data_IF_733595123207
#
_entry.id   IF_733595123207
#
_cell.length_a   1.000
_cell.length_b   1.000
_cell.length_c   1.000
_cell.angle_alpha   90.00
_cell.angle_beta   90.00
_cell.angle_gamma   90.00
#
_symmetry.space_group_name_H-M   'P 1'
#
loop_
_entity.id
_entity.type
_entity.pdbx_description
1 polymer ?
#
# COMPACT_ATOMS: atom_id res chain seq x y z
N UNK A 1 20.64 -19.59 13.72
CA UNK A 1 20.86 -18.40 14.64
C UNK A 1 20.87 -16.97 13.73
N UNK A 2 19.70 -16.39 14.09
CA UNK A 2 20.00 -15.49 13.28
C UNK A 2 21.12 -14.33 14.00
N UNK A 3 21.94 -14.01 12.81
CA UNK A 3 22.56 -12.70 13.67
C UNK A 3 21.70 -11.65 13.17
N UNK A 4 21.93 -10.75 14.50
CA UNK A 4 20.80 -9.32 13.95
C UNK A 4 22.33 -8.17 13.24
N UNK A 5 23.21 -8.61 13.92
CA UNK A 5 24.56 -7.71 12.96
C UNK A 5 24.90 -7.60 11.58
N UNK A 6 24.79 -8.92 11.19
CA UNK A 6 25.12 -9.43 9.85
C UNK A 6 24.08 -8.38 9.08
N UNK A 7 24.30 -7.55 8.20
CA UNK A 7 23.86 -7.00 6.86
C UNK A 7 22.57 -7.77 6.56
N UNK A 8 21.63 -7.83 6.16
CA UNK A 8 20.73 -9.16 5.29
C UNK A 8 20.78 -9.01 4.23
N UNK A 9 20.89 -9.74 3.04
CA UNK A 9 21.18 -9.73 1.50
C UNK A 9 20.00 -9.10 0.71
N UNK A 10 20.31 -7.93 -0.11
CA UNK A 10 19.71 -7.25 -0.78
C UNK A 10 18.17 -8.06 -1.27
N UNK A 11 17.13 -8.20 -1.65
CA UNK A 11 15.98 -8.94 -2.46
C UNK A 11 16.76 -9.14 -3.63
N UNK A 12 17.66 -7.95 -4.53
CA UNK A 12 18.45 -8.14 -5.69
C UNK A 12 19.34 -9.43 -5.63
N UNK A 13 20.00 -9.19 -4.68
CA UNK A 13 21.31 -10.47 -4.28
C UNK A 13 20.55 -11.63 -3.94
N UNK A 14 19.38 -12.00 -3.78
CA UNK A 14 18.80 -13.20 -3.80
C UNK A 14 17.86 -13.82 -5.18
N UNK A 15 18.16 -12.68 -6.11
CA UNK A 15 17.80 -13.14 -7.58
C UNK A 15 18.00 -14.29 -7.87
N UNK A 16 16.90 -15.60 -8.42
CA UNK A 16 17.02 -16.46 -8.45
C UNK A 16 15.79 -16.44 -9.87
N UNK A 17 16.42 -16.75 -11.18
CA UNK A 17 15.69 -16.61 -12.43
C UNK A 17 15.52 -18.27 -12.39
N UNK A 18 14.15 -18.22 -12.07
CA UNK A 18 13.18 -19.65 -12.42
C UNK A 18 12.50 -19.07 -13.88
N UNK A 19 12.06 -20.15 -14.62
CA UNK A 19 11.66 -19.71 -15.62
C UNK A 19 10.25 -19.19 -15.39
N UNK A 20 10.39 -17.88 -16.37
CA UNK A 20 9.43 -17.09 -16.20
C UNK A 20 7.74 -17.20 -16.38
N UNK A 21 7.25 -17.69 -15.50
CA UNK A 21 6.09 -17.90 -15.33
C UNK A 21 5.94 -16.72 -14.04
N UNK A 22 4.75 -15.82 -14.89
CA UNK A 22 3.87 -14.43 -14.37
C UNK A 22 3.53 -14.94 -12.80
N UNK A 23 3.90 -14.19 -11.90
CA UNK A 23 3.26 -14.28 -10.93
C UNK A 23 2.05 -14.68 -10.16
N UNK A 24 1.19 -13.99 -11.60
CA UNK A 24 -0.62 -13.92 -12.02
C UNK A 24 -0.68 -14.57 -12.96
N UNK A 25 -2.00 -15.13 -12.58
CA UNK A 25 -2.69 -15.96 -13.81
C UNK A 25 -3.47 -14.61 -14.53
N UNK A 26 -2.72 -14.49 -15.42
CA UNK A 26 -3.58 -13.17 -16.53
C UNK A 26 -5.29 -14.54 -16.94
N UNK A 27 -5.73 -13.56 -16.80
CA UNK A 27 -7.30 -14.37 -17.66
C UNK A 27 -7.07 -14.50 -19.26
N UNK A 28 -7.78 -15.18 -19.71
CA UNK A 28 -7.60 -15.67 -21.40
C UNK A 28 -8.39 -14.21 -22.33
N UNK A 29 -7.79 -13.78 -22.91
CA UNK A 29 -8.03 -12.56 -23.74
C UNK A 29 -9.80 -12.74 -24.37
N UNK A 30 -10.22 -11.75 -24.03
CA UNK A 30 -11.50 -11.49 -24.71
C UNK A 30 -11.65 -10.17 -25.56
N UNK A 31 -10.32 -10.09 -26.16
CA UNK A 31 -10.29 -9.28 -27.35
C UNK A 31 -9.63 -9.60 -28.24
N UNK A 32 -9.12 -9.61 -30.01
CA UNK A 32 -8.32 -9.80 -30.38
C UNK A 32 -6.94 -9.33 -30.00
N UNK A 33 -5.99 -10.75 -30.41
CA UNK A 33 -4.53 -10.06 -30.12
C UNK A 33 -3.91 -9.12 -31.34
N UNK A 34 -3.33 -8.27 -30.58
CA UNK A 34 -2.48 -6.78 -31.28
C UNK A 34 -1.59 -7.28 -30.88
N UNK A 35 -0.49 -6.60 -32.08
CA UNK A 35 0.82 -6.81 -31.60
C UNK A 35 0.89 -5.33 -31.32
N UNK A 36 2.12 -4.52 -30.45
CA UNK A 36 2.43 -3.59 -29.51
C UNK A 36 3.16 -3.03 -30.54
N UNK A 37 3.13 -1.65 -31.30
CA UNK A 37 4.12 -1.10 -32.36
C UNK A 37 5.67 -1.25 -31.32
N UNK A 38 6.80 -1.48 -32.20
CA UNK A 38 8.13 -1.70 -31.81
C UNK A 38 8.66 -0.34 -31.05
N UNK A 39 8.06 0.50 -32.04
CA UNK A 39 9.12 2.08 -31.85
C UNK A 39 8.49 2.51 -29.99
N UNK A 40 7.38 1.68 -29.51
CA UNK A 40 6.60 2.28 -28.19
C UNK A 40 6.84 1.14 -27.40
N UNK A 41 8.06 0.05 -27.49
CA UNK A 41 8.86 -0.63 -26.54
C UNK A 41 10.09 -0.27 -26.13
N UNK A 42 9.76 -0.68 -24.37
CA UNK A 42 11.09 -0.14 -23.86
C UNK A 42 12.58 -0.92 -24.01
N UNK A 43 13.49 -0.06 -24.38
CA UNK A 43 14.45 -0.88 -25.07
C UNK A 43 15.31 -1.52 -23.99
N UNK A 44 15.42 -1.35 -22.69
CA UNK A 44 16.07 -2.22 -21.67
C UNK A 44 14.89 -2.84 -20.73
N UNK A 45 14.69 -3.99 -19.92
CA UNK A 45 14.47 -4.27 -19.20
C UNK A 45 14.74 -3.67 -17.84
N UNK A 46 13.63 -3.40 -17.28
CA UNK A 46 14.17 -3.24 -15.87
C UNK A 46 14.68 -4.26 -14.80
N UNK A 47 15.54 -4.09 -14.22
CA UNK A 47 16.41 -4.74 -13.26
C UNK A 47 15.71 -5.16 -11.90
N UNK A 48 13.93 -5.83 -12.18
CA UNK A 48 13.76 -6.17 -10.60
C UNK A 48 13.90 -7.45 -9.96
N UNK A 49 13.53 -7.40 -9.05
CA UNK A 49 14.43 -9.25 -8.73
C UNK A 49 13.10 -9.57 -8.97
N UNK A 50 13.94 -11.08 -9.90
CA UNK A 50 12.82 -12.55 -9.55
C UNK A 50 13.08 -13.15 -8.59
N UNK A 51 12.34 -13.86 -7.83
CA UNK A 51 12.22 -14.12 -6.31
C UNK A 51 10.93 -15.17 -6.50
N UNK A 52 10.55 -16.22 -6.21
CA UNK A 52 9.61 -17.17 -5.50
C UNK A 52 9.04 -16.33 -4.69
N UNK A 53 7.86 -16.20 -3.99
CA UNK A 53 6.36 -16.13 -3.37
C UNK A 53 6.95 -16.31 -2.30
N UNK A 54 7.66 -17.90 -1.52
CA UNK A 54 7.87 -17.53 -0.29
C UNK A 54 9.27 -16.99 0.02
N UNK A 55 10.16 -16.84 -0.89
CA UNK A 55 11.50 -16.12 -0.49
C UNK A 55 11.34 -14.74 -0.23
N UNK A 56 9.88 -14.04 -1.23
CA UNK A 56 9.26 -12.88 -0.93
C UNK A 56 8.98 -12.81 0.50
N UNK A 57 8.22 -13.74 1.36
CA UNK A 57 7.25 -13.71 2.44
C UNK A 57 8.68 -13.88 3.39
N UNK A 58 9.40 -14.50 3.14
CA UNK A 58 10.14 -14.44 3.95
C UNK A 58 11.21 -13.37 4.41
N UNK A 59 12.10 -12.57 3.02
CA UNK A 59 12.78 -11.73 2.70
C UNK A 59 12.16 -10.32 3.66
N UNK A 60 10.84 -10.21 3.61
CA UNK A 60 9.77 -8.88 4.21
C UNK A 60 9.78 -8.99 5.50
N UNK A 61 9.47 -10.43 5.80
CA UNK A 61 9.55 -11.18 7.39
C UNK A 61 10.32 -11.02 7.88
N UNK A 62 11.80 -11.16 7.95
CA UNK A 62 12.85 -10.99 8.58
C UNK A 62 13.27 -9.63 8.68
N UNK A 63 12.94 -8.34 7.64
CA UNK A 63 13.31 -7.38 7.65
C UNK A 63 12.39 -6.39 8.59
N UNK A 64 10.99 -7.34 8.73
CA UNK A 64 10.07 -6.45 9.59
C UNK A 64 10.26 -6.51 10.84
N UNK A 65 10.82 -7.98 11.12
CA UNK A 65 12.07 -7.96 12.47
C UNK A 65 13.27 -7.43 13.14
N UNK A 66 13.55 -6.84 12.03
CA UNK A 66 14.42 -5.61 12.10
C UNK A 66 14.03 -4.34 12.62
N UNK A 67 12.63 -4.15 11.82
CA UNK A 67 12.20 -2.87 12.44
C UNK A 67 11.83 -2.35 13.96
N UNK A 68 12.51 -1.31 14.29
CA UNK A 68 11.54 -0.80 16.20
C UNK A 68 10.35 -0.18 15.70
N UNK A 69 8.97 -0.46 15.89
CA UNK A 69 8.30 -0.33 15.95
C UNK A 69 6.86 0.21 17.09
N UNK A 70 5.87 0.46 16.76
CA UNK A 70 4.83 0.86 17.66
C UNK A 70 3.93 -0.26 18.03
N UNK A 71 3.78 -1.01 17.74
CA UNK A 71 3.25 -2.47 17.83
C UNK A 71 4.31 -3.45 18.65
N UNK A 72 5.47 -3.14 18.42
CA UNK A 72 6.52 -4.07 19.47
C UNK A 72 7.36 -3.06 20.77
N UNK A 73 6.87 -1.85 20.64
CA UNK A 73 7.79 -0.92 21.37
C UNK A 73 7.35 0.10 21.81
N UNK A 74 7.50 0.71 23.14
CA UNK A 74 7.60 1.91 23.63
C UNK A 74 8.21 3.12 22.72
N UNK A 75 7.70 3.89 21.98
CA UNK A 75 8.23 5.01 20.98
C UNK A 75 7.86 6.37 21.19
N UNK A 76 8.46 7.10 22.25
CA UNK A 76 8.24 8.25 22.54
C UNK A 76 8.98 9.36 21.84
N UNK A 77 8.39 9.77 20.54
CA UNK A 77 8.87 10.82 19.78
C UNK A 77 8.01 11.84 20.17
N UNK A 78 8.11 13.29 20.74
CA UNK A 78 7.65 14.06 20.40
C UNK A 78 7.51 14.93 19.23
N UNK A 79 6.01 15.77 19.63
CA UNK A 79 5.71 16.15 18.30
C UNK A 79 5.02 15.01 17.31
N UNK A 80 5.03 13.57 17.28
CA UNK A 80 4.98 12.28 16.35
C UNK A 80 3.69 12.26 16.32
N UNK A 81 3.35 12.51 17.94
CA UNK A 81 1.97 11.27 18.06
C UNK A 81 1.74 9.80 18.12
N UNK A 82 3.14 9.54 18.54
CA UNK A 82 3.26 8.13 18.14
C UNK A 82 2.34 7.06 18.77
N UNK A 83 1.02 7.28 18.84
CA UNK A 83 -0.22 6.44 19.50
C UNK A 83 -0.29 5.05 19.20
N UNK A 84 -1.28 4.31 19.87
CA UNK A 84 -1.72 3.09 19.28
C UNK A 84 -2.39 2.92 18.09
N UNK A 85 -2.11 2.30 16.85
CA UNK A 85 -3.43 2.05 15.94
C UNK A 85 -4.04 0.96 16.13
N UNK A 86 -5.08 1.14 15.85
CA UNK A 86 -6.38 -0.26 16.07
C UNK A 86 -6.37 -0.85 14.95
N UNK A 87 -5.99 -2.27 15.32
CA UNK A 87 -6.58 -3.09 14.20
C UNK A 87 -7.49 -3.02 13.67
N UNK A 88 -8.55 -2.88 14.11
CA UNK A 88 -9.71 -2.77 13.15
C UNK A 88 -10.07 -1.42 12.40
N UNK A 89 -8.92 -0.60 12.44
CA UNK A 89 -8.82 0.60 11.09
C UNK A 89 -8.16 -0.14 10.11
N UNK A 90 -7.32 -0.84 10.11
CA UNK A 90 -7.14 -1.80 9.45
C UNK A 90 -8.48 -2.39 8.31
N UNK A 91 -8.90 -3.09 9.36
CA UNK A 91 -9.78 -4.00 8.84
C UNK A 91 -11.01 -3.23 7.93
N UNK A 92 -10.96 -2.22 8.44
CA UNK A 92 -12.52 -0.90 8.24
C UNK A 92 -11.72 -0.14 6.52
N UNK A 93 -10.89 -0.18 6.72
CA UNK A 93 -10.05 0.30 5.24
C UNK A 93 -9.78 -1.03 4.04
N UNK A 94 -9.66 -2.05 4.70
CA UNK A 94 -10.29 -3.33 3.94
C UNK A 94 -11.69 -3.16 3.36
N UNK A 95 -12.69 -3.19 3.56
CA UNK A 95 -14.03 -2.92 3.13
C UNK A 95 -13.78 -2.99 1.64
N UNK A 96 -14.60 -4.13 1.15
CA UNK A 96 -14.56 -4.11 -0.63
C UNK A 96 -14.74 -3.14 -1.00
N UNK A 97 -16.30 -2.39 -0.66
CA UNK A 97 -16.48 -1.15 -0.99
C UNK A 97 -15.92 0.17 -0.65
N UNK A 98 -14.70 0.59 0.25
CA UNK A 98 -13.80 1.11 0.02
C UNK A 98 -12.67 1.33 -0.80
N UNK A 99 -12.02 -0.30 -1.28
CA UNK A 99 -10.73 -0.57 -1.90
C UNK A 99 -11.29 -0.55 -3.33
N UNK A 100 -12.25 -0.94 -3.81
CA UNK A 100 -12.46 -0.88 -5.18
C UNK A 100 -13.36 0.44 -5.61
N UNK A 101 -12.73 1.67 -4.75
CA UNK A 101 -13.50 2.33 -5.58
C UNK A 101 -13.15 3.69 -6.22
N UNK A 102 -13.56 4.07 -7.78
CA UNK A 102 -12.85 4.76 -8.54
C UNK A 102 -13.46 6.24 -8.07
N UNK A 103 -12.29 7.06 -8.08
CA UNK A 103 -12.27 8.56 -7.63
C UNK A 103 -13.78 9.65 -8.23
N UNK A 104 -13.91 8.74 -9.79
CA UNK A 104 -14.71 9.34 -10.94
C UNK A 104 -15.50 8.52 -11.33
N UNK A 105 -16.09 7.61 -10.07
CA UNK A 105 -17.43 6.81 -10.64
C UNK A 105 -18.12 7.69 -10.43
N UNK A 106 -20.28 7.55 -10.63
CA UNK A 106 -20.99 8.29 -10.25
C UNK A 106 -20.89 8.52 -8.87
N UNK A 107 -21.74 9.92 -8.54
CA UNK A 107 -21.57 9.67 -7.07
C UNK A 107 -23.39 8.88 -6.41
N UNK A 108 -23.77 8.55 -7.46
CA UNK A 108 -24.81 7.70 -6.89
C UNK A 108 -24.38 6.28 -6.56
N UNK A 109 -23.30 5.54 -6.91
CA UNK A 109 -22.88 3.99 -6.44
C UNK A 109 -22.09 4.67 -5.54
N UNK A 110 -21.29 5.91 -5.00
CA UNK A 110 -20.00 6.74 -3.73
C UNK A 110 -21.05 6.86 -2.61
N UNK A 111 -22.05 6.95 -2.73
CA UNK A 111 -23.04 7.71 -1.66
C UNK A 111 -22.25 7.12 0.33
N UNK A 112 -21.64 5.53 0.42
CA UNK A 112 -21.23 5.23 1.61
C UNK A 112 -19.75 5.71 1.97
N UNK A 113 -19.07 6.22 0.97
CA UNK A 113 -17.69 6.72 0.78
C UNK A 113 -18.53 8.73 1.22
N UNK A 114 -19.26 8.80 0.35
CA UNK A 114 -19.74 10.95 0.41
C UNK A 114 -19.80 10.89 1.77
N UNK A 115 -21.22 9.83 2.44
CA UNK A 115 -21.34 10.24 3.40
C UNK A 115 -20.23 10.32 4.72
N UNK A 116 -19.52 9.39 4.86
CA UNK A 116 -18.28 9.03 5.63
C UNK A 116 -17.00 10.36 5.48
N UNK A 117 -17.22 10.45 4.39
CA UNK A 117 -16.30 12.26 4.40
C UNK A 117 -17.06 13.39 5.10
N UNK A 118 -18.58 13.24 4.70
CA UNK A 118 -18.91 14.51 5.24
C UNK A 118 -19.58 14.30 6.84
N UNK A 119 -19.37 13.07 7.22
CA UNK A 119 -19.53 13.04 9.02
C UNK A 119 -18.09 13.51 8.65
N UNK A 120 -16.95 12.51 8.43
CA UNK A 120 -15.82 13.20 8.96
C UNK A 120 -15.22 14.53 9.48
N UNK A 121 -15.77 15.00 8.06
CA UNK A 121 -15.81 16.93 8.10
C UNK A 121 -16.36 17.48 9.11
N UNK A 122 -17.58 17.00 9.50
CA UNK A 122 -18.49 17.30 10.61
C UNK A 122 -17.67 17.38 12.05
N UNK A 123 -17.51 15.87 12.08
CA UNK A 123 -16.76 15.93 13.15
C UNK A 123 -15.24 16.63 13.93
N UNK A 124 -14.44 16.88 12.43
CA UNK A 124 -13.55 17.50 12.95
C UNK A 124 -13.41 19.09 12.60
N UNK A 125 -14.87 19.78 12.58
CA UNK A 125 -15.12 21.23 12.17
C UNK A 125 -15.63 21.41 13.72
N UNK A 126 -16.22 20.27 13.87
CA UNK A 126 -17.09 20.53 15.77
C UNK A 126 -15.68 20.56 16.66
N UNK A 127 -14.71 19.39 17.01
CA UNK A 127 -13.29 19.66 17.45
C UNK A 127 -12.76 20.59 17.16
N UNK A 128 -12.36 21.38 16.09
CA UNK A 128 -11.53 22.62 15.95
C UNK A 128 -12.58 23.71 16.14
N UNK A 129 -13.86 23.50 16.11
CA UNK A 129 -14.11 24.78 16.53
C UNK A 129 -14.79 25.66 14.82
N UNK A 130 -14.60 25.32 13.59
CA UNK A 130 -14.26 25.55 12.64
C UNK A 130 -15.77 25.82 11.85
N UNK A 131 -16.18 26.52 11.26
CA UNK A 131 -17.52 26.28 10.08
C UNK A 131 -17.50 25.45 9.44
N UNK A 132 -16.09 24.93 8.51
CA UNK A 132 -15.68 23.92 7.36
C UNK A 132 -14.42 23.32 7.76
N UNK A 133 -14.25 22.30 7.11
CA UNK A 133 -13.09 21.76 7.27
C UNK A 133 -12.95 21.22 5.40
N UNK A 134 -11.94 20.54 4.83
CA UNK A 134 -11.62 20.33 3.65
C UNK A 134 -10.64 18.73 4.17
N UNK A 135 -10.70 17.97 3.39
CA UNK A 135 -10.40 16.61 3.68
C UNK A 135 -8.98 16.29 2.59
N UNK A 136 -9.14 17.06 1.61
CA UNK A 136 -8.17 17.28 0.25
C UNK A 136 -6.35 16.77 0.66
N UNK A 137 -5.96 17.84 1.48
CA UNK A 137 -5.01 17.62 1.41
C UNK A 137 -4.07 16.65 2.74
N UNK A 138 -3.03 16.06 1.33
CA UNK A 138 -2.57 14.57 1.93
C UNK A 138 -1.76 14.47 3.14
N UNK A 139 -1.07 15.65 3.80
CA UNK A 139 -0.28 16.04 5.17
C UNK A 139 -0.28 16.99 5.52
N UNK A 140 0.34 17.07 6.71
CA UNK A 140 0.28 18.96 7.07
C UNK A 140 1.08 19.84 7.01
N UNK A 141 1.88 19.25 6.38
CA UNK A 141 2.86 20.16 5.36
C UNK A 141 2.73 20.61 3.83
N UNK A 142 1.40 20.07 3.65
CA UNK A 142 0.66 20.41 1.83
C UNK A 142 0.51 22.38 1.86
#
# INVERSE_FOLDING_TARGET
MFDPKASPKLIFEQNNPAPKTPSIDLPELDVPKAAIDSDLLADELLNLPEVGQLDVVRHYTALAKRNFSVDANFYPLGSCTMKFNPSINEAAAAIEGFIGVHPLQDDEDAQGVLKMLHETQTWLAEIAGLDNVSLQPAAGAH
#
